data_IF_562065432258
#
_entry.id   IF_562065432258
#
_cell.length_a   1.000
_cell.length_b   1.000
_cell.length_c   1.000
_cell.angle_alpha   90.00
_cell.angle_beta   90.00
_cell.angle_gamma   90.00
#
_symmetry.space_group_name_H-M   'P 1'
#
loop_
_entity.id
_entity.type
_entity.pdbx_description
1 polymer ?
#
# COMPACT_ATOMS: atom_id res chain seq x y z
N UNK A 1 -10.49 -7.71 -21.31
CA UNK A 1 -10.33 -6.70 -20.67
C UNK A 1 -8.67 -6.53 -20.79
N UNK A 2 -7.89 -5.52 -21.65
CA UNK A 2 -6.32 -5.74 -21.35
C UNK A 2 -6.24 -5.34 -19.92
N UNK A 3 -5.08 -6.39 -19.68
CA UNK A 3 -4.17 -6.53 -18.40
C UNK A 3 -3.42 -5.19 -18.67
N UNK A 4 -3.57 -3.94 -18.05
CA UNK A 4 -2.75 -1.93 -18.29
C UNK A 4 -1.42 -3.14 -17.11
N UNK A 5 -0.14 -2.20 -18.40
CA UNK A 5 0.94 -2.24 -17.49
C UNK A 5 0.97 -1.79 -16.49
N UNK A 6 0.29 -0.82 -15.59
CA UNK A 6 0.23 -0.99 -14.27
C UNK A 6 -0.20 -1.70 -13.25
N UNK A 7 -1.18 -2.96 -13.85
CA UNK A 7 -1.82 -4.00 -13.22
C UNK A 7 -0.38 -5.07 -13.29
N UNK A 8 0.00 -5.14 -13.69
CA UNK A 8 1.63 -6.20 -14.11
C UNK A 8 2.43 -5.87 -13.03
N UNK A 9 2.26 -4.61 -12.90
CA UNK A 9 3.63 -4.33 -12.09
C UNK A 9 3.56 -4.33 -11.11
N UNK A 10 2.20 -4.16 -10.53
CA UNK A 10 1.89 -4.13 -9.07
C UNK A 10 1.86 -5.30 -8.35
N UNK A 11 1.28 -6.58 -9.73
CA UNK A 11 1.09 -8.07 -9.65
C UNK A 11 2.66 -8.71 -9.30
N UNK A 12 3.47 -7.84 -9.96
CA UNK A 12 5.10 -8.50 -10.11
C UNK A 12 5.81 -8.03 -8.85
N UNK A 13 5.18 -6.48 -7.89
CA UNK A 13 5.86 -6.46 -6.66
C UNK A 13 4.79 -7.64 -5.89
N UNK A 14 3.59 -7.12 -5.73
CA UNK A 14 3.06 -8.52 -4.39
C UNK A 14 4.19 -9.82 -4.93
N UNK A 15 4.14 -10.58 -5.90
CA UNK A 15 4.98 -11.51 -5.98
C UNK A 15 6.17 -11.63 -5.26
N UNK A 16 6.82 -10.43 -5.48
CA UNK A 16 8.17 -9.94 -4.80
C UNK A 16 8.41 -10.08 -3.73
N UNK A 17 7.12 -9.64 -2.46
CA UNK A 17 6.77 -9.56 -1.83
C UNK A 17 6.78 -10.65 -1.47
N UNK A 18 5.98 -11.67 -1.72
CA UNK A 18 5.60 -13.19 -1.41
C UNK A 18 6.81 -13.68 -1.02
N UNK A 19 7.73 -13.92 -2.25
CA UNK A 19 9.13 -14.45 -2.54
C UNK A 19 10.24 -14.02 -1.69
N UNK A 20 9.86 -12.93 -0.73
CA UNK A 20 11.23 -12.15 0.15
C UNK A 20 10.50 -13.01 1.30
N UNK A 21 9.00 -13.27 1.28
CA UNK A 21 8.93 -13.89 2.54
C UNK A 21 8.87 -15.29 3.22
N UNK A 22 9.08 -15.95 1.44
CA UNK A 22 9.25 -17.12 1.58
C UNK A 22 10.90 -18.32 1.58
N UNK A 23 11.57 -16.93 1.10
CA UNK A 23 12.92 -17.15 1.29
C UNK A 23 13.83 -17.99 0.14
N UNK A 24 14.65 -18.33 -0.44
CA UNK A 24 15.08 -19.41 -0.58
C UNK A 24 15.54 -20.52 0.09
N UNK A 25 15.41 -21.62 -0.56
CA UNK A 25 15.93 -23.03 -0.20
C UNK A 25 16.88 -22.54 0.93
N UNK A 26 16.35 -23.19 2.30
CA UNK A 26 17.50 -23.05 3.83
C UNK A 26 18.61 -23.15 3.66
N UNK A 27 19.59 -22.60 3.61
CA UNK A 27 20.98 -22.96 3.50
C UNK A 27 20.51 -23.61 5.59
N UNK A 28 20.42 -23.21 6.52
CA UNK A 28 20.17 -24.17 7.64
C UNK A 28 19.06 -24.67 7.49
N UNK A 29 19.28 -26.12 7.65
CA UNK A 29 17.31 -26.83 7.67
C UNK A 29 16.19 -26.63 8.63
N UNK A 30 17.05 -25.81 9.74
CA UNK A 30 16.29 -25.21 11.19
C UNK A 30 15.54 -23.67 11.12
N UNK A 31 16.40 -22.95 10.04
CA UNK A 31 15.91 -21.56 10.05
C UNK A 31 15.30 -21.23 8.73
N UNK A 32 14.15 -20.86 9.07
CA UNK A 32 13.15 -20.15 7.77
C UNK A 32 13.70 -18.90 7.06
N UNK A 33 13.95 -18.94 5.74
CA UNK A 33 14.45 -17.87 5.31
C UNK A 33 14.10 -16.68 5.08
N UNK A 34 13.70 -15.91 5.75
CA UNK A 34 12.60 -14.78 6.21
C UNK A 34 13.84 -13.76 5.63
N UNK A 35 13.84 -13.01 4.17
CA UNK A 35 14.21 -11.96 3.61
C UNK A 35 13.18 -10.35 4.06
N UNK A 36 12.88 -10.16 5.29
CA UNK A 36 12.07 -9.55 5.20
C UNK A 36 12.45 -7.87 4.71
N UNK A 37 13.72 -7.49 4.59
CA UNK A 37 14.30 -6.14 3.94
C UNK A 37 13.66 -6.63 2.69
N UNK A 38 13.47 -7.56 1.37
CA UNK A 38 13.45 -7.52 0.31
C UNK A 38 11.87 -7.48 0.14
N UNK A 39 11.21 -7.93 1.49
CA UNK A 39 9.50 -7.48 1.31
C UNK A 39 9.54 -6.20 1.29
N UNK A 40 9.96 -5.34 2.09
CA UNK A 40 9.88 -4.36 2.66
C UNK A 40 10.22 -3.42 1.15
N UNK A 41 10.99 -3.73 0.63
CA UNK A 41 11.39 -3.23 -0.64
C UNK A 41 11.04 -3.15 -2.07
N UNK A 42 10.40 -4.65 -1.79
CA UNK A 42 9.24 -4.80 -3.11
C UNK A 42 8.08 -3.85 -2.91
N UNK A 43 7.26 -3.48 -1.59
CA UNK A 43 6.51 -2.83 -1.23
C UNK A 43 6.53 -1.28 -1.45
N UNK A 44 8.18 -0.88 -1.10
CA UNK A 44 8.30 0.30 -1.85
C UNK A 44 8.42 1.04 -3.20
N UNK A 45 8.76 -0.55 -3.99
CA UNK A 45 8.80 -0.08 -5.40
C UNK A 45 7.28 -0.39 -6.12
N UNK A 46 6.37 -1.26 -5.01
CA UNK A 46 4.84 -1.00 -5.66
C UNK A 46 4.48 0.78 -5.25
N UNK A 47 4.82 1.72 -4.31
CA UNK A 47 4.95 2.35 -4.10
C UNK A 47 5.61 3.57 -5.39
N UNK A 48 6.71 3.47 -5.80
CA UNK A 48 7.22 4.43 -6.82
C UNK A 48 6.11 3.88 -8.32
N UNK A 49 6.09 2.65 -8.32
CA UNK A 49 5.29 2.07 -9.43
C UNK A 49 4.03 3.38 -9.53
N UNK A 50 3.27 3.67 -8.50
CA UNK A 50 1.89 4.05 -8.14
C UNK A 50 2.13 5.58 -8.22
N UNK A 51 3.24 6.53 -7.66
CA UNK A 51 3.77 7.81 -7.93
C UNK A 51 3.99 7.93 -9.48
N UNK A 52 4.58 7.20 -10.39
CA UNK A 52 4.39 7.10 -11.80
C UNK A 52 3.32 7.31 -12.25
N UNK A 53 2.21 6.37 -12.18
CA UNK A 53 1.32 5.91 -12.56
C UNK A 53 0.26 7.26 -12.64
N UNK A 54 0.37 8.08 -11.14
CA UNK A 54 -0.25 9.34 -11.22
C UNK A 54 0.48 10.27 -11.61
N UNK A 55 1.86 10.28 -11.81
CA UNK A 55 2.54 11.51 -13.10
C UNK A 55 1.63 10.99 -14.22
N UNK A 56 2.05 9.98 -14.83
CA UNK A 56 1.37 9.72 -16.24
C UNK A 56 0.05 9.80 -15.94
N UNK A 57 -0.78 9.61 -15.60
CA UNK A 57 -2.14 9.63 -15.88
C UNK A 57 -2.79 11.16 -15.03
N UNK A 58 -1.82 11.68 -14.66
CA UNK A 58 -1.93 13.47 -14.25
C UNK A 58 -3.70 13.46 -14.07
N UNK A 59 -4.25 13.11 -12.77
CA UNK A 59 -5.59 12.72 -12.45
C UNK A 59 -6.40 14.25 -12.35
N UNK A 60 -5.36 15.23 -11.61
CA UNK A 60 -5.69 16.62 -11.69
C UNK A 60 -5.68 17.34 -13.08
N UNK A 61 -5.61 17.18 -14.08
CA UNK A 61 -5.45 17.78 -15.09
C UNK A 61 -7.37 16.87 -15.88
N UNK A 62 -7.48 15.34 -16.00
CA UNK A 62 -8.68 14.88 -16.26
C UNK A 62 -10.04 15.48 -15.51
N UNK A 63 -9.71 15.52 -14.00
CA UNK A 63 -10.64 16.07 -13.48
C UNK A 63 -11.27 17.91 -13.62
N UNK A 64 -10.82 18.28 -14.43
CA UNK A 64 -11.10 19.86 -15.20
C UNK A 64 -12.06 19.61 -16.36
N UNK A 65 -11.46 18.17 -17.34
CA UNK A 65 -12.00 17.93 -18.17
C UNK A 65 -13.53 17.61 -18.69
N UNK A 66 -14.57 18.07 -19.30
CA UNK A 66 -15.92 18.09 -19.52
C UNK A 66 -16.15 16.52 -20.25
N UNK A 67 -15.19 16.20 -21.40
CA UNK A 67 -15.37 15.16 -21.81
C UNK A 67 -15.52 13.74 -21.43
N UNK A 68 -16.42 13.21 -21.68
CA UNK A 68 -17.08 11.60 -21.23
C UNK A 68 -15.46 10.41 -21.03
N UNK A 69 -14.91 10.65 -21.82
CA UNK A 69 -13.47 9.85 -22.15
C UNK A 69 -12.59 9.88 -21.11
N UNK A 70 -12.55 11.30 -20.76
CA UNK A 70 -11.68 11.91 -20.07
C UNK A 70 -12.02 11.44 -17.87
N UNK A 71 -13.33 11.50 -17.82
CA UNK A 71 -13.98 11.16 -16.87
C UNK A 71 -13.48 10.08 -16.14
N UNK A 72 -14.11 8.56 -17.55
CA UNK A 72 -14.22 7.01 -17.50
C UNK A 72 -12.56 7.28 -17.20
N UNK A 73 -11.58 8.07 -17.44
CA UNK A 73 -10.40 7.61 -17.28
C UNK A 73 -9.51 7.65 -16.42
N UNK A 74 -10.38 9.12 -15.23
CA UNK A 74 -9.88 9.69 -13.91
C UNK A 74 -10.73 8.11 -13.32
N UNK A 75 -12.10 8.11 -13.09
CA UNK A 75 -12.88 7.03 -12.60
C UNK A 75 -11.72 5.83 -12.45
N UNK A 76 -11.25 5.30 -13.73
CA UNK A 76 -10.39 3.76 -13.87
C UNK A 76 -9.13 4.51 -12.72
N UNK A 77 -8.38 5.33 -13.00
CA UNK A 77 -6.91 6.01 -12.10
C UNK A 77 -7.25 5.99 -10.84
N UNK A 78 -8.45 6.21 -10.11
CA UNK A 78 -8.91 6.69 -8.88
C UNK A 78 -9.20 5.62 -8.49
N UNK A 79 -9.86 4.55 -9.13
CA UNK A 79 -9.91 3.01 -8.57
C UNK A 79 -8.54 2.45 -8.41
N UNK A 80 -8.17 2.09 -9.37
CA UNK A 80 -7.15 1.70 -9.23
C UNK A 80 -6.11 1.69 -8.20
N UNK A 81 -5.45 3.29 -8.37
CA UNK A 81 -5.10 3.98 -6.94
C UNK A 81 -5.34 3.72 -5.36
N UNK A 82 -6.90 3.91 -5.15
CA UNK A 82 -7.64 3.36 -4.34
C UNK A 82 -7.69 1.75 -3.66
N UNK A 83 -7.56 1.16 -4.79
CA UNK A 83 -7.24 -0.53 -4.40
C UNK A 83 -5.85 -0.86 -4.16
N UNK A 84 -4.85 -0.30 -5.11
CA UNK A 84 -3.69 -0.73 -4.44
C UNK A 84 -3.06 0.12 -3.41
N UNK A 85 -3.62 1.39 -2.83
CA UNK A 85 -3.64 1.57 -1.45
C UNK A 85 -4.25 0.83 -0.40
N UNK A 86 -5.06 -0.30 -0.91
CA UNK A 86 -5.80 -0.89 0.14
C UNK A 86 -4.51 -2.27 0.30
N UNK A 87 -4.41 -2.56 -0.90
CA UNK A 87 -3.00 -3.79 -0.82
C UNK A 87 -1.87 -3.51 -0.34
N UNK A 88 -1.16 -2.35 -0.24
CA UNK A 88 -0.23 -1.55 0.30
C UNK A 88 -0.37 -1.59 1.81
N UNK A 89 -1.42 -1.23 2.11
CA UNK A 89 -2.05 -1.44 3.80
C UNK A 89 -2.03 -3.08 4.43
N UNK A 90 -2.11 -3.69 3.52
CA UNK A 90 -1.96 -5.20 3.74
C UNK A 90 -0.61 -5.26 4.24
N UNK A 91 0.13 -5.10 2.55
CA UNK A 91 1.62 -5.60 2.71
C UNK A 91 2.05 -5.16 4.10
N UNK A 92 2.08 -4.05 4.26
CA UNK A 92 2.73 -3.08 5.80
C UNK A 92 2.44 -3.32 6.80
N UNK A 93 1.39 -4.09 6.86
CA UNK A 93 0.39 -4.39 8.02
C UNK A 93 1.13 -5.40 9.13
N UNK A 94 2.47 -6.14 9.14
CA UNK A 94 3.44 -6.61 9.92
C UNK A 94 4.24 -5.67 10.83
N UNK A 95 4.65 -4.59 9.63
CA UNK A 95 5.97 -3.98 10.22
C UNK A 95 5.49 -2.60 10.38
N UNK A 96 4.45 -2.11 10.16
CA UNK A 96 3.66 -0.61 10.28
C UNK A 96 2.29 -0.62 10.79
N UNK A 97 1.76 -1.26 11.65
CA UNK A 97 0.66 -1.72 11.90
C UNK A 97 -0.61 -0.22 12.52
N UNK A 98 -0.11 0.21 12.86
CA UNK A 98 -0.29 2.15 13.34
C UNK A 98 -0.92 2.32 11.45
N UNK A 99 0.07 2.67 10.69
CA UNK A 99 0.17 3.60 9.36
C UNK A 99 -0.84 2.47 7.91
N UNK A 100 -1.07 0.94 8.92
CA UNK A 100 -1.98 0.17 7.49
C UNK A 100 -3.29 0.17 8.30
N UNK A 101 -3.46 0.47 9.59
CA UNK A 101 -4.89 0.87 10.04
C UNK A 101 -5.48 1.82 9.48
N UNK A 102 -4.40 3.01 9.72
CA UNK A 102 -4.82 4.57 9.32
C UNK A 102 -5.08 4.57 7.80
N UNK A 103 -4.25 3.81 7.12
CA UNK A 103 -4.70 3.53 5.62
C UNK A 103 -6.06 2.95 5.29
N UNK A 104 -6.45 1.97 5.95
CA UNK A 104 -7.91 1.06 6.19
C UNK A 104 -8.80 2.15 6.43
N UNK A 105 -8.77 2.63 7.91
CA UNK A 105 -9.45 3.83 8.36
C UNK A 105 -10.45 5.17 6.91
N UNK A 106 -9.03 5.34 6.21
CA UNK A 106 -9.38 6.38 5.36
C UNK A 106 -9.99 5.85 4.00
N UNK A 107 -9.79 4.99 3.97
CA UNK A 107 -10.50 3.90 2.34
C UNK A 107 -11.35 3.88 3.21
N UNK A 108 -12.40 3.95 4.44
CA UNK A 108 -13.24 3.11 4.89
C UNK A 108 -13.48 1.80 4.66
N UNK A 109 -12.28 0.95 4.65
CA UNK A 109 -12.27 -0.56 4.11
C UNK A 109 -11.88 -1.31 5.40
N UNK A 110 -13.02 -1.72 6.63
CA UNK A 110 -12.91 -2.19 7.73
C UNK A 110 -13.11 -3.70 7.29
N UNK A 111 -12.86 -4.59 7.82
CA UNK A 111 -12.44 -5.84 8.48
C UNK A 111 -14.03 -5.63 9.24
N UNK A 112 -15.06 -6.54 9.01
CA UNK A 112 -16.25 -6.22 9.84
C UNK A 112 -15.25 -7.41 10.66
N UNK A 113 -15.30 -6.91 12.54
CA UNK A 113 -14.76 -7.65 13.06
C UNK A 113 -15.70 -8.39 13.74
N UNK A 114 -16.06 -9.91 12.95
CA UNK A 114 -16.37 -10.72 13.45
C UNK A 114 -15.88 -11.46 15.11
N UNK A 115 -16.47 -11.88 15.81
CA UNK A 115 -16.00 -12.00 17.84
C UNK A 115 -14.66 -12.90 17.50
N UNK A 116 -14.24 -13.58 16.53
CA UNK A 116 -12.68 -13.96 15.83
C UNK A 116 -11.98 -12.89 14.92
N UNK A 117 -10.67 -12.26 16.10
CA UNK A 117 -9.97 -11.54 15.67
C UNK A 117 -9.85 -11.91 13.81
N UNK A 118 -10.07 -11.79 13.29
CA UNK A 118 -9.73 -11.74 11.57
C UNK A 118 -9.02 -10.44 11.32
N UNK A 119 -7.65 -10.52 11.12
CA UNK A 119 -6.40 -9.63 10.72
C UNK A 119 -6.96 -10.07 8.99
N UNK A 120 -6.50 -8.69 7.99
CA UNK A 120 -5.38 -9.37 6.95
C UNK A 120 -5.26 -10.51 6.27
N UNK A 121 -5.36 -11.35 5.61
CA UNK A 121 -4.49 -12.27 5.39
C UNK A 121 -3.40 -11.96 4.31
N UNK A 122 -2.50 -12.34 4.02
CA UNK A 122 -1.55 -11.94 2.39
C UNK A 122 -2.65 -12.22 1.21
N UNK A 123 -3.48 -13.35 1.19
CA UNK A 123 -4.40 -13.69 0.37
C UNK A 123 -5.79 -12.68 0.22
N UNK A 124 -5.80 -11.38 0.74
CA UNK A 124 -6.77 -10.71 0.96
C UNK A 124 -6.00 -9.63 -0.27
N UNK A 125 -4.26 -9.82 -0.19
CA UNK A 125 -3.84 -8.78 -1.52
C UNK A 125 -3.72 -8.53 -2.43
N UNK A 126 -5.40 -9.00 -3.15
CA UNK A 126 -6.10 -9.62 -4.49
C UNK A 126 -6.17 -8.37 -5.64
N UNK A 127 -6.44 -8.08 -6.33
CA UNK A 127 -7.05 -6.95 -7.10
C UNK A 127 -8.57 -6.83 -7.04
N UNK A 128 -9.20 -5.52 -7.39
CA UNK A 128 -10.48 -5.67 -7.76
C UNK A 128 -11.74 -5.84 -6.37
N UNK A 129 -10.96 -5.50 -5.00
CA UNK A 129 -11.97 -5.81 -4.17
C UNK A 129 -12.54 -4.46 -3.54
N UNK A 130 -12.26 -3.55 -3.74
CA UNK A 130 -12.97 -2.35 -3.47
C UNK A 130 -14.69 -2.33 -4.35
N UNK A 131 -15.71 -2.55 -3.47
CA UNK A 131 -16.73 -2.62 -4.35
C UNK A 131 -17.23 -1.36 -5.26
N UNK A 132 -17.99 -1.18 -6.10
CA UNK A 132 -18.39 -0.31 -6.95
C UNK A 132 -18.93 0.57 -6.18
N UNK A 133 -18.97 2.48 -6.51
CA UNK A 133 -19.54 3.20 -5.59
C UNK A 133 -19.45 3.33 -4.62
N UNK A 134 -18.18 2.75 -4.43
CA UNK A 134 -17.66 2.65 -2.50
C UNK A 134 -16.89 3.91 -1.92
N UNK A 135 -17.56 4.53 -0.75
CA UNK A 135 -17.43 5.42 -0.43
C UNK A 135 -15.96 5.88 0.49
N UNK A 136 -14.69 6.16 -0.09
CA UNK A 136 -13.34 6.53 1.12
C UNK A 136 -13.78 7.54 2.12
N UNK A 137 -12.65 7.74 3.10
CA UNK A 137 -12.91 8.63 4.03
C UNK A 137 -12.40 9.49 3.96
N UNK A 138 -11.89 10.53 5.03
CA UNK A 138 -11.56 12.07 4.51
C UNK A 138 -10.27 11.43 4.84
N UNK A 139 -9.24 12.25 3.71
CA UNK A 139 -7.73 11.92 3.74
C UNK A 139 -6.95 12.59 4.40
N UNK A 140 -6.12 12.13 5.05
CA UNK A 140 -5.18 12.66 6.41
C UNK A 140 -3.90 12.15 6.16
N UNK A 141 -2.81 13.29 6.06
CA UNK A 141 -1.34 12.86 5.98
C UNK A 141 -0.98 12.06 6.71
N UNK A 142 -0.52 10.88 5.96
CA UNK A 142 -0.34 9.35 6.93
C UNK A 142 0.73 9.48 7.82
N UNK A 143 2.34 10.17 7.19
CA UNK A 143 3.60 9.93 8.25
C UNK A 143 3.51 11.82 7.93
N UNK A 144 3.49 12.09 9.74
CA UNK A 144 4.07 13.95 9.60
C UNK A 144 5.28 14.08 9.30
N UNK A 145 5.66 15.21 9.31
CA UNK A 145 7.54 15.41 8.96
C UNK A 145 7.97 15.59 10.21
N UNK A 146 8.87 15.17 10.31
CA UNK A 146 9.98 14.52 11.43
C UNK A 146 11.10 16.39 10.90
N UNK A 147 10.75 17.23 12.16
CA UNK A 147 11.05 18.54 12.20
C UNK A 147 12.55 18.17 13.04
N UNK A 148 13.51 19.06 12.64
CA UNK A 148 15.22 18.71 13.03
C UNK A 148 15.03 19.53 14.61
N UNK A 149 14.86 18.35 15.51
CA UNK A 149 15.17 18.21 17.16
C UNK A 149 16.50 19.16 16.91
N UNK A 150 16.88 20.29 17.84
CA UNK A 150 18.04 20.50 18.24
C UNK A 150 18.58 19.85 19.14
N UNK A 151 19.79 19.19 18.56
CA UNK A 151 20.91 18.22 18.52
C UNK A 151 21.16 18.35 20.16
N UNK A 152 20.76 18.99 20.81
CA UNK A 152 20.69 19.55 22.69
C UNK A 152 20.22 18.35 23.17
N UNK A 153 18.85 17.61 22.35
CA UNK A 153 17.60 17.40 23.52
C UNK A 153 17.58 16.02 23.02
N UNK A 154 18.35 15.22 21.94
CA UNK A 154 18.12 13.77 21.43
C UNK A 154 19.65 13.18 23.02
N UNK A 155 20.38 14.25 23.20
CA UNK A 155 21.63 13.57 24.31
C UNK A 155 21.17 13.05 25.86
N UNK A 156 20.04 13.57 26.33
CA UNK A 156 19.28 13.56 27.30
C UNK A 156 18.46 12.22 27.84
N UNK A 157 18.09 11.35 26.46
CA UNK A 157 17.26 10.30 26.60
C UNK A 157 18.50 9.27 27.13
N UNK A 158 19.26 9.11 27.13
CA UNK A 158 20.46 8.03 27.12
C UNK A 158 21.20 8.11 28.23
N UNK A 159 20.94 9.38 29.39
CA UNK A 159 21.95 8.90 30.54
C UNK A 159 20.91 8.94 31.70
N UNK A 160 19.59 8.38 31.97
CA UNK A 160 18.81 8.49 32.73
C UNK A 160 18.08 6.91 33.24
#
# INVERSE_FOLDING_TARGET
MEISAFHVLIQQGIDSYCQGLDGDAPEYPNIEPFHVEDAIRATSLITVHCNRFIDDSAPWKLAKSKSEKDVLKLDAALYDLADVTRILAILILPVLPKAAHRIFDQLNWKMELSEEEKRFSLADAEWRRLPDGHVVGKPVPLFPRIEDVNKSDVTRVITE
#
